data_IF_550076420538
#
_entry.id   IF_550076420538
#
_cell.length_a   1.000
_cell.length_b   1.000
_cell.length_c   1.000
_cell.angle_alpha   90.00
_cell.angle_beta   90.00
_cell.angle_gamma   90.00
#
_symmetry.space_group_name_H-M   'P 1'
#
loop_
_entity.id
_entity.type
_entity.pdbx_description
1 polymer ?
#
# COMPACT_ATOMS: atom_id res chain seq x y z
N UNK A 1 21.43 0.11 -3.85
CA UNK A 1 19.82 -0.43 -3.39
C UNK A 1 20.27 -1.92 -3.87
N UNK A 2 19.51 -2.40 -2.50
CA UNK A 2 19.71 -4.13 -2.85
C UNK A 2 18.60 -4.53 -3.78
N UNK A 3 18.85 -5.54 -4.62
CA UNK A 3 17.65 -6.11 -5.54
C UNK A 3 16.60 -7.07 -5.01
N UNK A 4 15.31 -6.46 -5.15
CA UNK A 4 14.23 -6.68 -4.52
C UNK A 4 13.97 -8.03 -5.51
N UNK A 5 13.60 -9.30 -4.26
CA UNK A 5 13.23 -10.77 -5.56
C UNK A 5 11.11 -10.42 -5.62
N UNK A 6 11.36 -10.69 -4.60
CA UNK A 6 9.33 -11.01 -4.25
C UNK A 6 9.03 -9.71 -3.44
N UNK A 7 8.17 -9.82 -4.14
CA UNK A 7 7.08 -8.32 -3.17
C UNK A 7 4.91 -9.06 -3.12
N UNK A 8 4.47 -9.36 -2.02
CA UNK A 8 3.33 -10.10 -1.75
C UNK A 8 2.89 -9.95 -0.69
N UNK A 9 1.84 -9.79 -1.12
CA UNK A 9 0.67 -9.97 0.10
C UNK A 9 0.28 -11.17 0.80
N UNK A 10 1.10 -11.59 1.77
CA UNK A 10 0.78 -12.54 3.26
C UNK A 10 -1.23 -12.11 3.52
N UNK A 11 -1.77 -12.97 3.09
CA UNK A 11 -2.86 -13.32 4.03
C UNK A 11 -3.19 -13.98 5.29
N UNK A 12 -2.37 -14.72 5.81
CA UNK A 12 -1.70 -15.33 6.93
C UNK A 12 -1.59 -13.87 8.22
N UNK A 13 -1.13 -13.24 8.16
CA UNK A 13 0.13 -12.62 8.66
C UNK A 13 -0.82 -10.72 8.06
N UNK A 14 -1.67 -11.22 7.35
CA UNK A 14 -2.22 -9.54 6.52
C UNK A 14 -0.80 -8.23 6.54
N UNK A 15 0.17 -8.74 5.99
CA UNK A 15 1.43 -7.77 5.67
C UNK A 15 1.53 -7.92 4.65
N UNK A 16 2.16 -6.86 3.42
CA UNK A 16 2.82 -7.26 2.33
C UNK A 16 4.32 -7.20 2.68
N UNK A 17 4.78 -8.43 2.13
CA UNK A 17 6.18 -8.77 2.66
C UNK A 17 6.88 -8.86 1.30
N UNK A 18 7.92 -7.97 1.81
CA UNK A 18 9.48 -7.73 0.93
C UNK A 18 10.34 -8.84 0.69
N UNK A 19 10.90 -9.65 0.05
CA UNK A 19 12.66 -10.19 0.29
C UNK A 19 13.46 -9.30 -0.85
N UNK A 20 14.71 -9.31 -0.43
CA UNK A 20 15.76 -8.92 -0.89
C UNK A 20 17.01 -9.85 -1.43
N UNK A 21 17.99 -10.30 -2.24
CA UNK A 21 19.06 -10.59 -2.53
C UNK A 21 20.00 -11.19 -1.17
N UNK A 22 19.71 -9.94 -0.81
CA UNK A 22 20.48 -10.20 0.49
C UNK A 22 20.29 -11.08 1.35
N UNK A 23 18.92 -11.80 1.35
CA UNK A 23 18.40 -12.54 2.48
C UNK A 23 17.18 -11.60 3.65
N UNK A 24 17.48 -10.18 3.20
CA UNK A 24 16.94 -9.70 4.41
C UNK A 24 15.27 -9.60 4.16
N UNK A 25 14.36 -9.15 4.63
CA UNK A 25 12.77 -8.96 4.73
C UNK A 25 12.29 -7.93 5.55
N UNK A 26 11.44 -7.21 4.80
CA UNK A 26 10.58 -6.15 5.29
C UNK A 26 8.81 -7.05 5.45
N UNK A 27 8.45 -6.64 6.49
CA UNK A 27 6.99 -6.43 6.43
C UNK A 27 5.85 -5.33 6.79
N UNK A 28 5.16 -5.10 6.01
CA UNK A 28 4.85 -3.62 5.96
C UNK A 28 2.76 -4.51 6.70
N UNK A 29 2.40 -4.24 7.70
CA UNK A 29 1.54 -4.25 8.11
C UNK A 29 0.49 -3.81 7.77
N UNK A 30 -0.48 -4.12 6.56
CA UNK A 30 -1.50 -2.91 6.09
C UNK A 30 -2.68 -2.79 6.98
N UNK A 31 -2.95 -3.25 8.40
CA UNK A 31 -4.10 -2.79 8.95
C UNK A 31 -3.49 -1.56 9.57
N UNK A 32 -2.10 -1.87 10.47
CA UNK A 32 -1.94 -0.70 10.82
C UNK A 32 -1.24 0.61 9.73
N UNK A 33 -1.30 -0.03 8.75
CA UNK A 33 -0.94 1.00 8.06
C UNK A 33 -2.40 2.27 7.20
N UNK A 34 -3.48 1.01 7.12
CA UNK A 34 -4.48 1.55 6.69
C UNK A 34 -5.66 2.03 7.85
N UNK A 35 -5.35 2.13 9.22
CA UNK A 35 -5.91 2.97 10.24
C UNK A 35 -4.82 4.34 10.34
N UNK A 36 -3.78 4.05 9.78
CA UNK A 36 -3.12 5.64 10.29
C UNK A 36 -3.07 6.71 8.77
N UNK A 37 -3.59 6.43 7.79
CA UNK A 37 -3.47 6.79 6.68
C UNK A 37 -4.61 6.79 5.91
N UNK A 38 -5.73 5.83 6.23
CA UNK A 38 -7.13 6.58 5.65
C UNK A 38 -8.50 6.56 5.89
N UNK A 39 -9.18 8.16 6.12
CA UNK A 39 -9.61 8.97 6.52
C UNK A 39 -11.02 7.88 6.64
N UNK A 40 -11.13 7.68 5.33
CA UNK A 40 -12.64 7.04 5.07
C UNK A 40 -12.61 5.64 3.79
N UNK A 41 -13.45 4.80 3.90
CA UNK A 41 -13.83 3.40 3.33
C UNK A 41 -13.35 3.73 1.92
N UNK A 42 -13.33 4.70 1.33
CA UNK A 42 -12.57 4.51 -0.62
C UNK A 42 -11.32 4.80 -0.55
N UNK A 43 -11.21 5.66 0.36
CA UNK A 43 -9.48 5.15 0.30
C UNK A 43 -8.94 4.24 0.84
N UNK A 44 -9.51 3.54 1.91
CA UNK A 44 -8.96 1.64 2.32
C UNK A 44 -9.24 1.78 1.11
N UNK A 45 -10.05 1.33 0.26
CA UNK A 45 -10.92 0.25 -1.13
C UNK A 45 -9.54 0.59 -1.59
N UNK A 46 -8.92 1.62 -1.87
CA UNK A 46 -7.77 2.25 -3.05
C UNK A 46 -6.61 1.19 -2.24
N UNK A 47 -6.36 1.42 -0.91
CA UNK A 47 -5.01 0.51 -0.77
C UNK A 47 -5.08 -0.95 -0.53
N UNK A 48 -6.24 -1.37 -0.11
CA UNK A 48 -7.33 -2.73 -0.92
C UNK A 48 -6.68 -2.88 -1.98
N UNK A 49 -7.42 -2.10 -3.30
CA UNK A 49 -6.88 -2.81 -4.42
C UNK A 49 -5.06 -2.61 -4.68
N UNK A 50 -4.63 -1.77 -4.21
CA UNK A 50 -2.98 -1.69 -4.46
C UNK A 50 -2.66 -3.10 -3.91
N UNK A 51 -2.83 -3.34 -2.24
CA UNK A 51 -2.26 -4.52 -1.58
C UNK A 51 -2.69 -5.72 -2.58
N UNK A 52 -3.47 -6.38 -2.95
CA UNK A 52 -4.12 -7.22 -3.86
C UNK A 52 -3.60 -7.36 -5.37
N UNK A 53 -3.39 -6.09 -6.35
CA UNK A 53 -3.21 -6.09 -7.63
C UNK A 53 -1.97 -5.52 -7.73
N UNK A 54 -1.57 -4.70 -6.95
CA UNK A 54 0.07 -4.10 -7.40
C UNK A 54 0.57 -3.95 -6.05
N UNK A 55 0.68 -5.30 -5.44
CA UNK A 55 1.82 -5.27 -3.72
C UNK A 55 3.00 -4.41 -4.00
N UNK A 56 3.62 -4.47 -5.19
CA UNK A 56 4.68 -3.62 -5.20
C UNK A 56 4.85 -1.49 -5.39
N UNK A 57 3.58 -1.91 -5.63
CA UNK A 57 3.05 -0.12 -6.13
C UNK A 57 2.74 0.49 -4.80
N UNK A 58 1.77 -0.82 -3.93
CA UNK A 58 1.86 -0.47 -2.59
C UNK A 58 2.98 -0.06 -1.54
N UNK A 59 4.36 -1.31 -1.46
CA UNK A 59 5.42 -0.79 -0.69
C UNK A 59 5.93 0.29 -1.05
N UNK A 60 6.32 0.66 -2.22
CA UNK A 60 6.55 1.87 -2.67
C UNK A 60 6.06 2.70 -2.09
N UNK A 61 4.19 3.21 -2.31
CA UNK A 61 4.07 4.01 -1.82
C UNK A 61 4.40 4.32 -0.15
N UNK A 62 4.43 3.64 0.50
CA UNK A 62 4.80 3.03 2.35
C UNK A 62 5.85 3.75 2.23
N UNK A 63 7.14 2.93 1.51
CA UNK A 63 8.52 2.84 2.37
C UNK A 63 9.08 4.69 1.51
N UNK A 64 8.74 5.15 -0.11
CA UNK A 64 9.22 5.57 -0.10
C UNK A 64 8.59 6.94 -0.61
N UNK A 65 6.93 6.86 -0.67
CA UNK A 65 6.10 7.69 -0.98
C UNK A 65 5.26 8.79 -0.17
N UNK A 66 4.24 9.41 -0.61
CA UNK A 66 3.23 10.10 0.60
C UNK A 66 2.20 9.68 0.40
N UNK A 67 1.68 8.49 1.08
CA UNK A 67 0.10 7.89 1.14
C UNK A 67 -0.72 8.88 1.36
N UNK A 68 -1.12 9.65 2.42
CA UNK A 68 -2.20 10.92 2.77
C UNK A 68 -2.05 11.92 1.61
N UNK A 69 -0.84 11.75 0.47
CA UNK A 69 -1.46 13.11 -0.36
C UNK A 69 -2.03 12.24 -1.62
N UNK A 70 -0.91 10.89 -1.67
CA UNK A 70 -1.83 9.91 -2.50
C UNK A 70 -3.51 9.62 -2.07
N UNK A 71 -3.78 9.28 -1.38
CA UNK A 71 -5.25 8.85 -1.31
C UNK A 71 -6.10 10.26 -1.58
N UNK A 72 -5.91 11.56 -0.75
CA UNK A 72 -6.59 12.69 -1.40
C UNK A 72 -6.56 12.91 -2.96
N UNK A 73 -5.68 12.74 -3.42
CA UNK A 73 -5.57 12.95 -4.95
C UNK A 73 -6.79 11.80 -6.02
N UNK A 74 -6.56 10.26 -5.45
CA UNK A 74 -7.03 9.21 -6.30
C UNK A 74 -8.48 9.35 -5.83
N UNK A 75 -8.90 9.50 -4.60
CA UNK A 75 -10.31 9.32 -4.09
C UNK A 75 -10.84 10.83 -3.82
N UNK A 76 -10.10 11.65 -4.81
CA UNK A 76 -11.19 13.45 -4.50
C UNK A 76 -12.22 12.70 -5.56
N UNK A 77 -13.14 13.05 -4.66
CA UNK A 77 -14.55 12.82 -5.55
C UNK A 77 -15.08 14.25 -6.33
N UNK A 78 -14.58 13.70 -7.54
CA UNK A 78 -15.33 15.19 -8.86
C UNK A 78 -16.85 14.66 -8.59
N UNK A 79 -18.01 15.85 -8.28
CA UNK A 79 -19.35 15.66 -8.37
C UNK A 79 -19.93 14.98 -9.68
N UNK A 80 -20.40 14.28 -10.26
CA UNK A 80 -20.63 14.04 -11.08
C UNK A 80 -21.67 15.42 -12.09
N UNK A 81 -21.98 16.35 -11.29
CA UNK A 81 -22.89 17.04 -12.33
C UNK A 81 -22.29 18.73 -11.34
N UNK A 82 -21.82 19.15 -12.63
CA UNK A 82 -21.50 20.78 -12.08
C UNK A 82 -21.88 21.81 -13.45
#
# INVERSE_FOLDING_TARGET
>A
MDRLISCEFNMDTACVELEFASGSMIAIDTIAVENEVADNMYQRSELDYLIYNDPIGYADLILNGDPETYLKTVTEYKPLDS
#
